data_IF_107282711163
#
_entry.id   IF_107282711163
#
_cell.length_a   1.000
_cell.length_b   1.000
_cell.length_c   1.000
_cell.angle_alpha   90.00
_cell.angle_beta   90.00
_cell.angle_gamma   90.00
#
_symmetry.space_group_name_H-M   'P 1'
#
loop_
_entity.id
_entity.type
_entity.pdbx_description
1 polymer ?
#
# COMPACT_ATOMS: atom_id res chain seq x y z
N UNK A 1 -16.53 -7.78 -2.16
CA UNK A 1 -17.20 -6.56 -1.49
C UNK A 1 -17.04 -5.49 -1.99
N UNK A 2 -17.95 -4.68 -2.17
CA UNK A 2 -18.09 -3.55 -2.61
C UNK A 2 -16.93 -2.27 -2.26
N UNK A 3 -17.48 -2.47 -0.51
CA UNK A 3 -17.24 -1.06 0.47
C UNK A 3 -15.89 -0.85 0.23
N UNK A 4 -14.72 -2.36 0.25
CA UNK A 4 -13.50 -2.21 0.35
C UNK A 4 -12.48 -1.70 -0.82
N UNK A 5 -13.07 -1.92 -2.32
CA UNK A 5 -12.90 -0.87 -3.49
C UNK A 5 -13.36 0.31 -3.65
N UNK A 6 -14.48 0.55 -2.94
CA UNK A 6 -15.08 1.88 -2.95
C UNK A 6 -14.05 2.86 -2.07
N UNK A 7 -13.16 2.02 -1.34
CA UNK A 7 -12.52 2.41 -0.23
C UNK A 7 -11.03 2.49 -0.68
N UNK A 8 -10.84 1.39 -1.52
CA UNK A 8 -8.93 1.79 -2.00
C UNK A 8 -9.44 2.72 -3.29
N UNK A 9 -10.08 3.03 -3.70
CA UNK A 9 -10.87 3.83 -4.82
C UNK A 9 -10.68 5.49 -4.20
N UNK A 10 -11.00 6.00 -3.02
CA UNK A 10 -11.12 6.90 -2.32
C UNK A 10 -9.70 7.38 -1.50
N UNK A 11 -8.98 6.05 -1.31
CA UNK A 11 -7.73 6.20 -1.04
C UNK A 11 -6.76 6.51 -1.67
N UNK A 12 -6.74 5.65 -3.18
CA UNK A 12 -6.12 6.38 -4.27
C UNK A 12 -6.13 7.78 -4.68
N UNK A 13 -7.40 8.36 -4.99
CA UNK A 13 -7.81 9.78 -4.83
C UNK A 13 -7.18 10.57 -4.20
N UNK A 14 -7.32 10.15 -2.96
CA UNK A 14 -6.84 10.91 -2.18
C UNK A 14 -5.31 11.03 -1.72
N UNK A 15 -4.45 9.92 -1.94
CA UNK A 15 -3.18 10.18 -2.09
C UNK A 15 -1.94 10.54 -3.40
N UNK A 16 -3.14 10.90 -4.08
CA UNK A 16 -2.48 11.58 -5.65
C UNK A 16 -2.36 12.75 -5.19
N UNK A 17 -2.80 13.73 -3.86
CA UNK A 17 -2.28 15.33 -3.71
C UNK A 17 -0.98 15.38 -2.93
N UNK A 18 -0.09 13.86 -2.94
CA UNK A 18 1.37 14.21 -2.28
C UNK A 18 1.98 14.26 -3.39
N UNK A 19 3.04 15.38 -3.55
CA UNK A 19 3.74 15.74 -4.49
C UNK A 19 4.99 14.68 -4.83
N UNK A 20 5.29 13.53 -3.67
CA UNK A 20 6.28 12.61 -3.42
C UNK A 20 5.67 11.00 -3.86
N UNK A 21 5.67 10.94 -5.17
CA UNK A 21 5.32 8.90 -5.27
C UNK A 21 5.52 8.16 -4.09
N UNK A 22 6.47 8.10 -3.54
CA UNK A 22 7.23 7.22 -2.17
C UNK A 22 6.26 7.39 -1.43
N UNK A 23 6.00 8.71 -0.87
CA UNK A 23 4.58 9.22 0.14
C UNK A 23 3.43 8.56 -0.15
N UNK A 24 3.20 8.73 -1.71
CA UNK A 24 1.49 8.18 -2.04
C UNK A 24 1.84 6.82 -1.62
N UNK A 25 2.71 5.68 -1.65
CA UNK A 25 2.65 4.34 -1.75
C UNK A 25 2.65 3.87 -0.67
N UNK A 26 3.52 4.91 0.29
CA UNK A 26 3.32 4.69 2.00
C UNK A 26 2.14 5.22 2.82
N UNK A 27 1.39 5.92 2.29
CA UNK A 27 -0.02 5.90 2.79
C UNK A 27 -0.99 5.28 2.58
N UNK A 28 -0.89 4.56 1.26
CA UNK A 28 -1.76 3.66 0.76
C UNK A 28 -1.94 1.99 1.57
N UNK A 29 -0.36 1.58 1.88
CA UNK A 29 0.31 0.29 2.94
C UNK A 29 -0.36 1.00 4.38
N UNK A 30 0.02 1.81 4.66
CA UNK A 30 -0.64 2.16 6.20
C UNK A 30 -2.08 2.28 6.28
N UNK A 31 -2.68 3.06 5.54
CA UNK A 31 -4.40 2.67 5.64
C UNK A 31 -4.80 1.19 5.16
N UNK A 32 -4.06 0.51 4.27
CA UNK A 32 -5.04 -0.24 3.78
C UNK A 32 -4.38 -1.28 5.81
N UNK A 33 -3.37 -1.25 5.71
CA UNK A 33 -2.94 -2.10 7.10
C UNK A 33 -3.67 -1.89 8.09
N UNK A 34 -4.17 -0.66 8.29
CA UNK A 34 -5.47 0.31 9.36
C UNK A 34 -6.74 -0.39 9.32
N UNK A 35 -7.24 -0.71 8.15
CA UNK A 35 -8.30 -1.72 7.52
C UNK A 35 -8.34 -3.21 8.17
N UNK A 36 -7.33 -3.93 8.12
CA UNK A 36 -7.49 -5.24 8.24
C UNK A 36 -6.86 -5.24 9.35
N UNK A 37 -6.32 -4.16 10.46
CA UNK A 37 -6.26 -4.82 11.99
C UNK A 37 -7.60 -4.06 12.09
N UNK A 38 -8.57 -2.92 11.93
CA UNK A 38 -9.52 -2.60 12.14
C UNK A 38 -11.35 -3.67 11.86
N UNK A 39 -10.86 -4.41 11.22
CA UNK A 39 -11.22 -5.52 10.72
C UNK A 39 -11.57 -6.70 11.81
N UNK A 40 -9.84 -7.39 11.86
CA UNK A 40 -9.26 -8.13 12.66
C UNK A 40 -10.11 -7.55 14.42
N UNK A 41 -10.33 -6.76 14.74
CA UNK A 41 -10.45 -6.21 16.28
C UNK A 41 -12.30 -6.12 15.98
N UNK A 42 -13.01 -6.29 15.53
CA UNK A 42 -14.63 -5.93 15.32
C UNK A 42 -15.39 -7.34 15.10
N UNK A 43 -16.28 -7.25 15.22
CA UNK A 43 -17.32 -8.18 15.08
C UNK A 43 -17.41 -8.71 13.50
N UNK A 44 -16.87 -8.39 12.60
CA UNK A 44 -17.17 -8.27 10.89
C UNK A 44 -15.78 -9.48 11.03
N UNK A 45 -15.11 -9.65 11.73
CA UNK A 45 -13.72 -10.68 11.40
C UNK A 45 -13.99 -11.76 11.04
N UNK A 46 -15.43 -12.56 11.65
CA UNK A 46 -15.49 -14.22 11.55
C UNK A 46 -16.36 -13.96 9.97
N UNK A 47 -16.66 -12.75 9.68
CA UNK A 47 -17.54 -12.78 8.37
C UNK A 47 -16.49 -12.28 7.04
N UNK A 48 -15.12 -11.89 7.57
CA UNK A 48 -14.98 -10.92 6.67
C UNK A 48 -13.13 -11.69 6.88
N UNK A 49 -12.37 -12.43 7.46
CA UNK A 49 -10.94 -12.42 8.28
C UNK A 49 -10.21 -13.03 7.06
N UNK A 50 -10.76 -13.89 6.85
CA UNK A 50 -9.37 -14.76 5.18
C UNK A 50 -9.62 -14.11 4.44
N UNK A 51 -10.85 -14.14 3.56
CA UNK A 51 -10.69 -13.30 2.01
C UNK A 51 -10.02 -12.15 1.98
N UNK A 52 -10.60 -11.08 2.91
CA UNK A 52 -10.11 -9.76 3.30
C UNK A 52 -8.50 -9.80 3.00
N UNK A 53 -7.93 -10.22 4.35
CA UNK A 53 -6.27 -10.88 4.72
C UNK A 53 -5.71 -11.10 3.28
N UNK A 54 -6.00 -12.04 2.92
CA UNK A 54 -5.71 -12.61 1.90
C UNK A 54 -5.69 -11.64 0.54
N UNK A 55 -6.63 -10.93 0.14
CA UNK A 55 -6.75 -9.85 -0.95
C UNK A 55 -5.80 -8.67 -0.21
N UNK A 56 -6.01 -8.56 0.91
CA UNK A 56 -5.04 -7.14 1.11
C UNK A 56 -3.68 -7.19 1.24
N UNK A 57 -3.39 -8.55 1.65
CA UNK A 57 -1.94 -8.73 1.68
C UNK A 57 -1.33 -8.39 0.12
N UNK A 58 -2.00 -9.08 -0.86
CA UNK A 58 -1.51 -8.91 -2.20
C UNK A 58 -0.97 -7.43 -2.49
N UNK A 59 -2.17 -6.41 -2.42
CA UNK A 59 -2.40 -5.14 -2.49
C UNK A 59 -1.08 -4.73 -2.00
N UNK A 60 -1.22 -4.76 -0.44
CA UNK A 60 0.23 -4.25 0.11
C UNK A 60 1.39 -4.71 -0.40
N UNK A 61 1.64 -6.16 -0.76
CA UNK A 61 2.84 -6.37 -1.56
C UNK A 61 3.15 -5.27 -2.67
N UNK A 62 2.21 -5.34 -3.61
CA UNK A 62 2.26 -3.82 -4.97
C UNK A 62 2.83 -2.93 -4.36
N UNK A 63 2.29 -2.53 -3.61
CA UNK A 63 2.37 -1.36 -3.26
C UNK A 63 3.84 -1.08 -2.40
N UNK A 64 4.15 -2.09 -1.66
CA UNK A 64 5.41 -1.89 -0.71
C UNK A 64 6.61 -2.55 -2.34
N UNK A 65 6.50 -3.14 -3.22
CA UNK A 65 7.20 -3.36 -3.92
C UNK A 65 7.74 -2.21 -4.86
N UNK A 66 6.67 -1.46 -5.33
CA UNK A 66 6.38 0.13 -6.03
C UNK A 66 7.28 1.02 -5.13
N UNK A 67 6.77 1.10 -3.72
CA UNK A 67 7.30 1.96 -3.03
C UNK A 67 9.23 1.86 -2.89
N UNK A 68 9.69 0.69 -3.05
CA UNK A 68 10.93 0.47 -3.17
C UNK A 68 11.74 0.76 -3.90
N UNK A 69 11.09 0.60 -5.50
CA UNK A 69 11.67 1.03 -6.41
C UNK A 69 11.50 2.89 -6.77
N UNK A 70 10.52 3.22 -6.04
CA UNK A 70 10.13 4.80 -6.53
C UNK A 70 11.44 5.40 -5.33
N UNK A 71 11.52 5.08 -4.17
CA UNK A 71 11.81 5.54 -2.83
C UNK A 71 13.71 4.90 -3.56
N UNK A 72 14.25 4.25 -3.87
CA UNK A 72 15.67 3.63 -3.86
C UNK A 72 15.99 3.50 -5.47
N UNK A 73 15.31 3.64 -6.57
CA UNK A 73 15.51 3.34 -7.92
C UNK A 73 16.88 4.45 -8.15
N UNK A 74 16.39 5.67 -7.86
CA UNK A 74 16.87 7.15 -7.65
C UNK A 74 18.55 7.23 -6.83
N UNK A 75 18.42 6.20 -6.34
CA UNK A 75 19.96 5.75 -5.39
C UNK A 75 20.85 4.85 -6.08
N UNK A 76 20.72 3.85 -6.57
CA UNK A 76 21.02 2.84 -7.39
C UNK A 76 21.95 3.62 -8.40
N UNK A 77 21.18 4.63 -9.33
CA UNK A 77 21.81 5.65 -10.35
C UNK A 77 23.38 6.39 -10.09
N UNK A 78 23.66 6.14 -8.78
CA UNK A 78 25.14 6.71 -8.00
C UNK A 78 25.69 5.83 -7.88
N UNK A 79 25.75 4.61 -8.11
CA UNK A 79 26.48 3.29 -7.69
C UNK A 79 26.90 3.09 -8.77
N UNK A 80 26.26 3.43 -10.36
CA UNK A 80 27.18 2.80 -11.27
C UNK A 80 28.33 3.80 -12.18
N UNK A 81 28.42 4.82 -11.26
CA UNK A 81 29.39 6.06 -12.09
C UNK A 81 30.54 6.23 -11.91
N UNK A 82 30.33 5.24 -10.85
CA UNK A 82 32.23 5.01 -10.31
C UNK A 82 32.65 3.66 -9.61
N UNK A 83 33.19 2.92 -10.74
CA UNK A 83 33.69 1.87 -11.19
C UNK A 83 34.89 1.92 -11.36
N UNK A 84 36.26 2.48 -11.15
CA UNK A 84 37.40 2.45 -12.09
C UNK A 84 37.52 1.19 -13.24
#
# INVERSE_FOLDING_TARGET
MRIMQDLQTNLDGKSKRYKDPALTKLCLISNIHYMVRSVRRSEAKDLLDDDLVQRHRRVVQQHAKQYKRIAWGKTRIKEDCGRP
#
